data_IF_864301038980
#
_entry.id   IF_864301038980
#
_cell.length_a   1.000
_cell.length_b   1.000
_cell.length_c   1.000
_cell.angle_alpha   90.00
_cell.angle_beta   90.00
_cell.angle_gamma   90.00
#
_symmetry.space_group_name_H-M   'P 1'
#
loop_
_entity.id
_entity.type
_entity.pdbx_description
1 polymer ?
#
# COMPACT_ATOMS: atom_id res chain seq x y z
N UNK A 1 31.18 24.45 -28.88
CA UNK A 1 30.24 24.46 -27.83
C UNK A 1 29.57 23.46 -28.21
N UNK A 2 29.30 22.50 -26.97
CA UNK A 2 28.64 21.00 -26.77
C UNK A 2 27.85 21.50 -26.15
N UNK A 3 27.07 21.20 -27.24
CA UNK A 3 25.14 21.39 -26.59
C UNK A 3 24.76 19.97 -25.73
N UNK A 4 24.43 20.04 -24.91
CA UNK A 4 23.88 19.03 -23.62
C UNK A 4 22.39 18.86 -24.00
N UNK A 5 21.89 17.76 -24.92
CA UNK A 5 20.43 17.06 -24.87
C UNK A 5 19.85 16.86 -23.90
N UNK A 6 19.18 17.48 -23.17
CA UNK A 6 18.48 17.46 -21.97
C UNK A 6 17.54 16.39 -22.28
N UNK A 7 17.57 15.26 -22.14
CA UNK A 7 17.06 13.71 -22.04
C UNK A 7 16.05 14.45 -20.75
N UNK A 8 14.58 14.44 -21.47
CA UNK A 8 13.67 14.56 -20.45
C UNK A 8 13.25 13.06 -19.97
N UNK A 9 13.77 12.94 -18.71
CA UNK A 9 12.87 11.33 -18.05
C UNK A 9 11.68 11.75 -17.78
N UNK A 10 11.13 11.10 -18.69
CA UNK A 10 9.50 10.71 -18.29
C UNK A 10 9.05 10.75 -17.09
N UNK A 11 8.86 11.36 -16.19
CA UNK A 11 8.82 10.48 -14.51
C UNK A 11 7.32 9.72 -14.71
N UNK A 12 6.94 8.90 -14.22
CA UNK A 12 5.92 8.56 -14.28
C UNK A 12 4.33 9.47 -13.25
N UNK A 13 3.75 9.65 -14.32
CA UNK A 13 2.76 10.39 -13.71
C UNK A 13 2.44 9.89 -12.74
N UNK A 14 2.06 10.63 -11.85
CA UNK A 14 1.41 10.53 -10.18
C UNK A 14 0.51 9.54 -10.46
N UNK A 15 0.16 8.17 -9.92
CA UNK A 15 -1.26 7.46 -9.97
C UNK A 15 -2.16 8.02 -9.19
N UNK A 16 -3.05 8.60 -9.64
CA UNK A 16 -4.27 9.02 -9.09
C UNK A 16 -4.38 8.29 -7.71
N UNK A 17 -4.26 8.68 -6.33
CA UNK A 17 -4.05 8.34 -4.97
C UNK A 17 -5.44 8.17 -4.49
N UNK A 18 -6.72 8.50 -5.34
CA UNK A 18 -7.98 8.23 -5.15
C UNK A 18 -8.82 7.42 -4.97
N UNK A 19 -7.74 6.19 -5.61
CA UNK A 19 -8.44 4.54 -5.56
C UNK A 19 -7.57 3.72 -5.24
N UNK A 20 -7.16 3.87 -3.69
CA UNK A 20 -6.46 2.91 -3.33
C UNK A 20 -6.79 1.86 -3.20
N UNK A 21 -7.20 1.11 -3.94
CA UNK A 21 -7.88 -0.57 -3.34
C UNK A 21 -7.07 -1.38 -2.56
N UNK A 22 -7.74 -1.42 -1.33
CA UNK A 22 -7.07 -2.27 -0.15
C UNK A 22 -6.67 -3.12 -0.60
N UNK A 23 -5.58 -3.30 0.04
CA UNK A 23 -4.60 -4.12 -0.89
C UNK A 23 -4.61 -5.72 0.48
N UNK A 24 -5.38 -6.80 -0.64
CA UNK A 24 -6.30 -7.92 0.13
C UNK A 24 -5.00 -8.99 0.65
N UNK A 25 -3.98 -8.47 0.79
CA UNK A 25 -3.19 -9.47 1.44
C UNK A 25 -2.55 -9.08 2.89
N UNK A 26 -2.16 -9.99 3.32
CA UNK A 26 -1.41 -9.69 4.58
C UNK A 26 0.06 -9.71 4.82
N UNK A 27 -0.20 -8.41 5.85
CA UNK A 27 0.45 -7.22 5.73
C UNK A 27 2.06 -8.11 6.71
N UNK A 28 2.21 -9.18 6.93
CA UNK A 28 3.11 -9.82 7.98
C UNK A 28 3.95 -10.22 6.64
N UNK A 29 3.23 -11.51 5.61
CA UNK A 29 4.28 -12.56 4.38
C UNK A 29 3.37 -12.52 3.26
N UNK A 30 2.47 -11.46 2.83
CA UNK A 30 2.59 -11.23 1.50
C UNK A 30 1.21 -12.27 0.86
N UNK A 31 0.74 -13.11 1.45
CA UNK A 31 -0.24 -14.27 1.48
C UNK A 31 -1.39 -13.80 1.49
N UNK A 32 -2.75 -14.27 0.67
CA UNK A 32 -4.19 -13.75 0.85
C UNK A 32 -4.55 -13.25 2.32
N UNK A 33 -4.38 -12.35 2.34
CA UNK A 33 -5.19 -11.89 3.54
C UNK A 33 -7.09 -11.79 4.00
N UNK A 34 -7.45 -12.35 5.43
CA UNK A 34 -8.36 -13.24 5.17
C UNK A 34 -8.99 -12.21 6.97
N UNK A 35 -8.26 -11.53 7.71
CA UNK A 35 -8.58 -11.09 9.02
C UNK A 35 -8.56 -9.70 9.22
N UNK A 36 -8.78 -8.59 9.44
CA UNK A 36 -8.46 -7.33 9.60
C UNK A 36 -8.32 -7.17 11.41
N UNK A 37 -6.76 -6.77 10.78
CA UNK A 37 -5.56 -6.48 12.55
C UNK A 37 -5.64 -5.37 12.91
N UNK A 38 -5.89 -4.28 12.04
CA UNK A 38 -5.60 -2.82 12.41
C UNK A 38 -6.17 -1.96 11.83
N UNK A 39 -6.62 -0.85 11.93
CA UNK A 39 -7.03 0.32 10.94
C UNK A 39 -6.22 1.65 11.61
N UNK A 40 -6.01 2.02 10.62
CA UNK A 40 -4.97 3.00 10.09
C UNK A 40 -5.47 4.53 9.48
N UNK A 41 -5.96 5.58 10.76
CA UNK A 41 -6.26 6.62 9.87
C UNK A 41 -5.52 7.43 8.78
N UNK A 42 -5.70 7.65 7.68
CA UNK A 42 -5.58 8.58 6.93
C UNK A 42 -5.28 10.32 7.00
N UNK A 43 -5.01 11.07 6.53
CA UNK A 43 -4.96 12.20 6.27
C UNK A 43 -5.64 12.98 5.76
N UNK A 44 -6.30 11.96 4.90
CA UNK A 44 -7.79 12.18 3.84
C UNK A 44 -8.97 12.22 4.28
N UNK A 45 -9.09 11.99 5.71
CA UNK A 45 -10.18 11.42 6.51
C UNK A 45 -10.94 9.73 6.54
N UNK A 46 -10.15 9.46 5.67
CA UNK A 46 -10.27 7.49 5.30
C UNK A 46 -9.30 7.17 6.84
N UNK A 47 -10.07 5.83 6.65
CA UNK A 47 -9.74 4.93 7.21
C UNK A 47 -8.68 3.60 6.13
N UNK A 48 -7.52 3.21 5.97
CA UNK A 48 -6.79 1.79 5.96
C UNK A 48 -6.74 0.88 6.75
N UNK A 49 -7.75 -0.32 6.25
CA UNK A 49 -8.22 -1.43 6.77
C UNK A 49 -6.20 -2.45 6.53
N UNK A 50 -5.99 -2.78 7.61
CA UNK A 50 -4.45 -3.68 7.56
C UNK A 50 -4.69 -5.28 7.64
N UNK A 51 -4.54 -6.04 6.37
CA UNK A 51 -5.17 -7.48 6.79
C UNK A 51 -3.97 -8.44 7.17
N UNK A 52 -4.01 -9.67 8.04
CA UNK A 52 -3.45 -10.49 8.54
C UNK A 52 -3.87 -11.97 7.50
N UNK A 53 -2.81 -12.57 6.85
CA UNK A 53 -3.74 -14.19 6.94
C UNK A 53 -4.15 -14.76 8.70
N UNK A 54 -4.82 -15.73 8.54
CA UNK A 54 -5.20 -16.64 10.02
C UNK A 54 -3.77 -16.47 10.49
N UNK A 55 -2.97 -17.03 10.11
CA UNK A 55 -1.68 -17.74 10.68
C UNK A 55 -1.07 -16.60 11.76
N UNK A 56 -1.09 -15.32 11.11
CA UNK A 56 -0.63 -14.34 11.60
C UNK A 56 -1.63 -13.57 12.48
N UNK A 57 -2.49 -13.63 12.08
CA UNK A 57 -3.76 -12.99 12.87
C UNK A 57 -3.79 -13.33 13.96
N UNK A 58 -4.03 -14.78 14.35
CA UNK A 58 -4.00 -15.37 15.55
C UNK A 58 -2.90 -15.25 16.01
N UNK A 59 -1.54 -14.90 15.40
CA UNK A 59 -0.50 -14.41 17.07
C UNK A 59 -0.88 -13.50 17.24
N UNK A 60 -1.45 -12.24 16.82
CA UNK A 60 -1.37 -11.42 17.15
C UNK A 60 -2.40 -10.81 18.23
N UNK A 61 -3.37 -12.38 18.29
CA UNK A 61 -4.58 -11.65 19.24
C UNK A 61 -4.30 -12.68 20.40
N UNK A 62 -3.33 -13.16 20.89
CA UNK A 62 -2.40 -13.89 22.08
C UNK A 62 -1.22 -12.54 22.50
#
# INVERSE_FOLDING_TARGET
MKRHSKRHLSLPAPRDARTVTPDPRCVDCGAPGAEEVALLPRTDGDVRRVLACPIHAAARRM
#
